data_IF_036833172492
#
_entry.id   IF_036833172492
#
_cell.length_a   1.000
_cell.length_b   1.000
_cell.length_c   1.000
_cell.angle_alpha   90.00
_cell.angle_beta   90.00
_cell.angle_gamma   90.00
#
_symmetry.space_group_name_H-M   'P 1'
#
loop_
_entity.id
_entity.type
_entity.pdbx_description
1 polymer ?
#
# COMPACT_ATOMS: atom_id res chain seq x y z
N UNK A 1 -9.65 5.01 0.73
CA UNK A 1 -8.11 6.16 1.48
C UNK A 1 -7.08 5.36 1.09
N UNK A 2 -6.86 4.28 1.40
CA UNK A 2 -5.15 3.53 1.11
C UNK A 2 -6.24 2.31 0.64
N UNK A 3 -6.83 2.12 -0.83
CA UNK A 3 -7.16 0.93 -1.35
C UNK A 3 -7.05 0.26 -2.59
N UNK A 4 -5.98 0.62 -2.73
CA UNK A 4 -4.91 0.02 -4.06
C UNK A 4 -3.41 0.47 -3.33
N UNK A 5 -2.52 -0.40 -4.41
CA UNK A 5 -1.37 -0.77 -4.30
C UNK A 5 -0.13 0.78 -4.47
N UNK A 6 -0.96 1.76 -5.58
CA UNK A 6 -0.76 3.28 -5.85
C UNK A 6 -0.86 4.41 -4.71
N UNK A 7 -2.05 3.73 -4.17
CA UNK A 7 -2.51 4.96 -2.83
C UNK A 7 -1.53 4.54 -1.64
N UNK A 8 -1.37 3.41 -1.77
CA UNK A 8 -0.48 2.73 -0.62
C UNK A 8 0.91 3.61 -1.07
N UNK A 9 1.87 2.92 -2.10
CA UNK A 9 2.93 3.74 -2.78
C UNK A 9 3.07 5.54 -2.65
N UNK A 10 2.33 5.97 -3.12
CA UNK A 10 2.17 7.59 -2.88
C UNK A 10 2.39 8.07 -1.03
N UNK A 11 1.79 7.38 0.01
CA UNK A 11 2.15 7.91 1.08
C UNK A 11 3.47 7.52 1.67
N UNK A 12 4.16 6.31 1.30
CA UNK A 12 5.45 5.47 1.31
C UNK A 12 6.47 7.31 0.85
N UNK A 13 5.93 7.30 -0.54
CA UNK A 13 6.82 8.44 -1.05
C UNK A 13 7.09 9.63 -0.42
N UNK A 14 5.43 9.88 0.22
CA UNK A 14 5.36 10.95 0.67
C UNK A 14 6.09 10.85 2.04
N UNK A 15 6.98 10.17 2.36
CA UNK A 15 7.75 9.61 3.74
C UNK A 15 7.37 8.85 4.54
N UNK A 16 6.32 7.97 4.96
CA UNK A 16 5.57 7.47 5.52
C UNK A 16 6.45 6.34 5.45
N UNK A 17 6.55 6.25 7.32
CA UNK A 17 7.26 4.75 7.31
C UNK A 17 6.59 3.87 8.04
N UNK A 18 4.96 4.09 7.47
CA UNK A 18 4.40 2.72 8.51
C UNK A 18 2.62 3.58 7.64
N UNK A 19 2.00 2.09 7.11
CA UNK A 19 0.50 2.65 6.47
C UNK A 19 -0.33 1.84 7.65
N UNK A 20 -1.86 2.22 7.50
CA UNK A 20 -2.85 1.67 8.19
C UNK A 20 -4.11 1.31 6.93
N UNK A 21 -4.51 0.50 6.94
CA UNK A 21 -5.68 -0.13 5.74
C UNK A 21 -6.70 -0.83 7.13
N UNK A 22 -7.90 -0.08 6.54
CA UNK A 22 -9.32 -0.43 7.48
C UNK A 22 -10.07 -0.39 6.12
N UNK A 23 -11.26 0.13 6.22
CA UNK A 23 -12.20 0.14 4.98
C UNK A 23 -11.84 -0.44 3.68
N UNK A 24 -10.84 -0.09 3.09
CA UNK A 24 -9.66 -0.85 2.17
C UNK A 24 -9.83 -2.25 2.20
N UNK A 25 -9.75 -2.66 3.78
CA UNK A 25 -9.95 -3.97 4.11
C UNK A 25 -11.19 -4.52 3.71
N UNK A 26 -12.15 -4.23 4.05
CA UNK A 26 -13.65 -4.08 4.16
C UNK A 26 -14.12 -4.64 2.87
N UNK A 27 -13.56 -3.24 1.68
CA UNK A 27 -14.76 -3.65 0.42
C UNK A 27 -13.48 -4.51 -1.07
N UNK A 28 -11.98 -4.18 -0.17
CA UNK A 28 -11.28 -5.21 -1.24
C UNK A 28 -10.70 -6.44 -0.85
N UNK A 29 -11.24 -6.45 0.52
CA UNK A 29 -11.09 -8.17 1.02
C UNK A 29 -9.36 -8.08 1.31
N UNK A 30 -9.00 -8.90 1.70
CA UNK A 30 -7.13 -9.65 2.24
C UNK A 30 -6.10 -9.38 0.82
N UNK A 31 -7.08 -9.69 0.06
CA UNK A 31 -6.05 -9.73 -1.50
C UNK A 31 -5.22 -8.25 -1.50
N UNK A 32 -5.81 -7.14 -1.53
CA UNK A 32 -5.67 -5.81 -1.26
C UNK A 32 -3.99 -5.59 -0.53
N UNK A 33 -3.96 -5.88 0.73
CA UNK A 33 -2.62 -6.49 1.52
C UNK A 33 -1.47 -7.42 0.62
N UNK A 34 -1.85 -8.14 -0.68
CA UNK A 34 -1.12 -9.12 -1.33
C UNK A 34 -0.39 -7.98 -1.95
N UNK A 35 -1.18 -7.64 -3.22
CA UNK A 35 -1.12 -6.38 -4.15
C UNK A 35 -0.51 -5.51 -3.91
N UNK A 36 -0.19 -4.57 -2.59
CA UNK A 36 0.29 -3.61 -1.88
C UNK A 36 1.61 -4.15 -1.85
N UNK A 37 1.75 -5.46 -1.06
CA UNK A 37 3.16 -5.96 -0.93
C UNK A 37 4.03 -5.97 -2.51
N UNK A 38 3.36 -7.07 -3.17
CA UNK A 38 3.66 -7.07 -4.72
C UNK A 38 4.78 -6.07 -5.56
N UNK A 39 4.05 -4.88 -5.10
CA UNK A 39 4.08 -3.45 -6.20
C UNK A 39 5.44 -3.29 -5.13
N UNK A 40 5.39 -2.81 -3.96
CA UNK A 40 6.31 -2.68 -2.73
C UNK A 40 7.71 -3.12 -3.18
N UNK A 41 7.94 -4.60 -3.53
CA UNK A 41 8.65 -5.49 -3.86
C UNK A 41 9.45 -4.99 -5.18
N UNK A 42 8.44 -4.88 -6.11
CA UNK A 42 8.54 -4.64 -7.77
C UNK A 42 9.66 -3.14 -7.95
N UNK A 43 9.23 -2.49 -7.17
CA UNK A 43 10.02 -0.97 -7.47
C UNK A 43 10.47 -0.99 -5.73
N UNK A 44 11.63 -1.23 -5.61
CA UNK A 44 11.88 -0.84 -3.73
C UNK A 44 12.19 0.88 -3.55
N UNK A 45 11.95 1.01 -2.99
CA UNK A 45 12.49 2.33 -1.99
C UNK A 45 13.65 3.02 -2.61
N UNK A 46 14.39 3.80 -3.44
CA UNK A 46 15.73 4.28 -3.17
C UNK A 46 15.91 5.44 -1.67
N UNK A 47 16.84 4.91 -0.95
CA UNK A 47 17.15 5.40 0.19
C UNK A 47 17.38 7.28 -0.09
#
# INVERSE_FOLDING_TARGET
GIDSPEAARERFDAGARLIQVYSGLIFAGPALVKSIKQDLRSRPFSN
#
